data_IF_282618421513
#
_entry.id   IF_282618421513
#
_cell.length_a   1.000
_cell.length_b   1.000
_cell.length_c   1.000
_cell.angle_alpha   90.00
_cell.angle_beta   90.00
_cell.angle_gamma   90.00
#
_symmetry.space_group_name_H-M   'P 1'
#
loop_
_entity.id
_entity.type
_entity.pdbx_description
1 polymer ?
#
# COMPACT_ATOMS: atom_id res chain seq x y z
N UNK A 1 8.71 -17.02 -17.19
CA UNK A 1 9.92 -16.36 -16.97
C UNK A 1 10.20 -14.99 -17.54
N UNK A 2 10.83 -13.96 -16.63
CA UNK A 2 11.07 -12.39 -16.72
C UNK A 2 12.12 -12.26 -17.85
N UNK A 3 12.04 -11.22 -18.76
CA UNK A 3 13.02 -10.85 -19.38
C UNK A 3 14.00 -9.34 -18.53
N UNK A 4 15.19 -9.81 -18.29
CA UNK A 4 15.66 -8.03 -17.96
C UNK A 4 14.97 -7.03 -18.18
N UNK A 5 14.66 -6.69 -19.26
CA UNK A 5 14.54 -5.39 -19.82
C UNK A 5 12.65 -5.56 -19.03
N UNK A 6 11.60 -6.01 -19.01
CA UNK A 6 10.77 -6.09 -18.61
C UNK A 6 11.09 -5.26 -17.29
N UNK A 7 11.92 -6.18 -16.29
CA UNK A 7 12.21 -5.48 -14.73
C UNK A 7 12.57 -4.30 -14.75
N UNK A 8 13.38 -3.89 -15.42
CA UNK A 8 14.05 -2.66 -15.77
C UNK A 8 12.75 -1.79 -16.07
N UNK A 9 12.35 -2.00 -16.93
CA UNK A 9 11.03 -0.97 -17.72
C UNK A 9 10.18 -0.73 -16.50
N UNK A 10 9.72 -1.68 -15.92
CA UNK A 10 8.36 -1.63 -14.58
C UNK A 10 9.11 -1.30 -13.87
N UNK A 11 10.40 -1.52 -12.83
CA UNK A 11 11.37 -0.45 -12.17
C UNK A 11 11.69 0.92 -12.18
N UNK A 12 11.75 1.14 -13.03
CA UNK A 12 12.28 2.38 -13.46
C UNK A 12 10.19 3.42 -13.63
N UNK A 13 9.55 2.49 -14.00
CA UNK A 13 8.10 3.42 -14.19
C UNK A 13 7.92 3.76 -12.97
N UNK A 14 7.72 2.00 -11.94
CA UNK A 14 7.81 2.67 -10.10
C UNK A 14 8.86 3.63 -9.67
N UNK A 15 9.58 3.80 -9.90
CA UNK A 15 11.15 4.79 -9.43
C UNK A 15 10.03 6.30 -10.15
N UNK A 16 9.51 6.56 -11.28
CA UNK A 16 8.61 8.01 -11.74
C UNK A 16 7.70 7.74 -10.70
N UNK A 17 7.05 7.26 -10.25
CA UNK A 17 5.89 7.49 -9.09
C UNK A 17 6.30 7.39 -7.53
N UNK A 18 7.40 7.28 -7.66
CA UNK A 18 8.26 7.26 -6.30
C UNK A 18 8.29 6.22 -5.24
N UNK A 19 7.72 5.40 -6.21
CA UNK A 19 8.54 3.48 -5.01
C UNK A 19 10.13 3.88 -5.06
N UNK A 20 10.65 2.67 -4.59
CA UNK A 20 12.12 2.63 -4.87
C UNK A 20 12.56 3.73 -4.42
N UNK A 21 12.34 5.19 -4.03
CA UNK A 21 12.85 6.19 -3.85
C UNK A 21 14.34 5.87 -3.67
N UNK A 22 15.35 5.13 -2.88
CA UNK A 22 16.34 4.87 -2.78
C UNK A 22 17.13 4.44 -4.37
N UNK A 23 16.72 3.76 -4.73
CA UNK A 23 17.50 2.98 -5.77
C UNK A 23 17.04 3.83 -7.33
N UNK A 24 16.04 4.57 -7.17
CA UNK A 24 15.88 5.45 -8.15
C UNK A 24 16.91 6.04 -9.32
N UNK A 25 18.16 6.79 -8.63
CA UNK A 25 19.30 6.90 -9.39
C UNK A 25 20.28 6.08 -9.53
N UNK A 26 20.21 4.93 -9.30
CA UNK A 26 21.48 3.87 -9.88
C UNK A 26 21.14 3.68 -11.22
N UNK A 27 22.32 3.45 -11.73
CA UNK A 27 22.26 2.30 -13.42
C UNK A 27 21.42 1.18 -13.38
N UNK A 28 21.17 0.94 -14.77
CA UNK A 28 20.40 0.06 -14.75
C UNK A 28 20.58 -1.11 -14.12
N UNK A 29 21.86 -1.61 -14.52
CA UNK A 29 22.43 -3.32 -13.84
C UNK A 29 22.76 -3.02 -12.46
N UNK A 30 22.83 -1.88 -11.65
CA UNK A 30 23.01 -1.66 -10.18
C UNK A 30 21.56 -2.20 -10.04
N UNK A 31 20.45 -1.18 -10.32
CA UNK A 31 19.64 -1.45 -10.41
C UNK A 31 18.69 -3.09 -10.36
N UNK A 32 18.99 -3.76 -11.43
CA UNK A 32 18.48 -5.33 -11.37
C UNK A 32 19.02 -5.65 -10.41
N UNK A 33 20.22 -5.84 -10.19
CA UNK A 33 21.11 -6.27 -8.96
C UNK A 33 20.47 -6.41 -7.63
N UNK A 34 20.40 -5.30 -7.62
CA UNK A 34 19.25 -4.71 -6.33
C UNK A 34 17.97 -5.39 -6.13
N UNK A 35 17.20 -5.17 -7.20
CA UNK A 35 15.92 -5.99 -7.18
C UNK A 35 15.93 -7.76 -6.88
N UNK A 36 16.92 -8.26 -7.73
CA UNK A 36 17.32 -9.33 -7.66
C UNK A 36 17.51 -9.89 -6.04
N UNK A 37 18.66 -8.90 -5.46
CA UNK A 37 18.90 -9.09 -3.80
C UNK A 37 17.60 -9.37 -3.21
N UNK A 38 17.12 -8.66 -3.36
CA UNK A 38 15.82 -8.00 -2.13
C UNK A 38 14.72 -9.31 -2.42
N UNK A 39 14.57 -9.30 -3.67
CA UNK A 39 14.00 -11.01 -3.60
C UNK A 39 14.30 -11.89 -2.86
N UNK A 40 15.46 -11.94 -3.10
CA UNK A 40 16.55 -13.63 -2.37
C UNK A 40 16.44 -13.45 -1.04
N UNK A 41 16.37 -11.85 -0.28
CA UNK A 41 16.19 -11.78 1.11
C UNK A 41 15.11 -11.50 1.67
N UNK A 42 14.09 -11.21 1.38
CA UNK A 42 12.73 -10.95 1.93
C UNK A 42 12.55 -12.18 2.88
N UNK A 43 12.37 -12.08 4.19
CA UNK A 43 12.48 -13.24 5.09
C UNK A 43 11.44 -13.58 5.10
N UNK A 44 10.01 -12.83 4.92
CA UNK A 44 8.61 -13.52 4.99
C UNK A 44 8.61 -14.45 3.82
N UNK A 45 9.20 -14.97 2.96
CA UNK A 45 9.43 -16.01 1.68
C UNK A 45 9.88 -16.90 1.63
N UNK A 46 10.88 -17.45 2.73
CA UNK A 46 11.23 -18.52 2.98
C UNK A 46 10.74 -19.51 3.07
N UNK A 47 9.19 -19.74 3.77
CA UNK A 47 9.10 -20.64 4.34
C UNK A 47 7.91 -20.63 3.51
N UNK A 48 7.25 -19.98 2.67
CA UNK A 48 5.78 -20.04 1.64
C UNK A 48 6.83 -20.56 0.53
N UNK A 49 7.62 -20.36 -0.26
CA UNK A 49 8.34 -20.16 -1.39
C UNK A 49 8.87 -21.92 -1.29
N UNK A 50 9.20 -22.11 -0.32
CA UNK A 50 10.34 -23.44 0.06
C UNK A 50 9.19 -24.50 -0.17
N UNK A 51 7.81 -24.25 -0.09
CA UNK A 51 6.53 -25.35 -0.18
C UNK A 51 6.16 -25.22 -1.59
N UNK A 52 6.29 -24.03 -2.55
CA UNK A 52 6.18 -23.80 -3.81
C UNK A 52 6.93 -24.12 -4.49
N UNK A 53 6.92 -25.40 -5.05
CA UNK A 53 8.15 -26.17 -6.47
C UNK A 53 9.37 -25.14 -6.36
N UNK A 54 10.35 -25.59 -6.30
CA UNK A 54 11.34 -24.88 -6.92
C UNK A 54 12.03 -24.10 -7.98
N UNK A 55 11.07 -25.23 -8.87
CA UNK A 55 10.97 -24.47 -10.07
C UNK A 55 10.48 -22.98 -10.96
N UNK A 56 9.95 -22.81 -10.17
CA UNK A 56 9.20 -21.17 -10.30
C UNK A 56 10.06 -20.24 -9.86
N UNK A 57 11.59 -20.27 -9.25
CA UNK A 57 12.40 -19.09 -8.65
C UNK A 57 12.93 -18.94 -9.58
N UNK A 58 13.44 -17.66 -10.16
CA UNK A 58 14.04 -16.88 -10.71
C UNK A 58 15.44 -17.46 -10.86
N UNK A 59 15.96 -18.74 -11.88
CA UNK A 59 17.11 -18.43 -12.02
C UNK A 59 17.87 -17.29 -13.28
N UNK A 60 19.07 -16.99 -12.87
CA UNK A 60 19.20 -15.58 -14.04
C UNK A 60 19.92 -16.71 -15.33
N UNK A 61 20.82 -17.85 -14.41
CA UNK A 61 21.28 -18.68 -15.81
C UNK A 61 20.06 -18.72 -17.20
N UNK A 62 18.66 -18.52 -16.95
CA UNK A 62 18.12 -18.79 -17.08
C UNK A 62 17.21 -17.05 -17.99
N UNK A 63 18.12 -15.98 -18.08
CA UNK A 63 17.55 -14.83 -18.67
C UNK A 63 18.06 -14.84 -20.01
N UNK A 64 18.66 -15.27 -20.46
CA UNK A 64 19.36 -15.43 -21.37
C UNK A 64 18.60 -16.32 -22.61
N UNK A 65 17.32 -17.11 -21.73
CA UNK A 65 15.76 -17.64 -22.92
C UNK A 65 15.27 -16.48 -23.56
N UNK A 66 15.81 -16.21 -24.94
CA UNK A 66 15.15 -15.73 -26.03
C UNK A 66 13.92 -16.59 -26.65
N UNK A 67 12.50 -17.03 -26.01
CA UNK A 67 11.83 -17.70 -26.14
C UNK A 67 11.55 -17.03 -27.46
N UNK A 68 10.67 -17.28 -28.56
CA UNK A 68 10.25 -16.60 -29.93
C UNK A 68 9.19 -15.22 -29.29
N UNK A 69 9.05 -14.35 -29.18
CA UNK A 69 8.02 -12.92 -29.00
C UNK A 69 6.96 -13.47 -29.92
N UNK A 70 5.91 -14.55 -29.22
CA UNK A 70 4.76 -14.25 -30.11
C UNK A 70 3.91 -12.96 -30.19
N UNK A 71 4.46 -12.51 -31.87
CA UNK A 71 3.62 -11.16 -32.39
C UNK A 71 2.07 -10.90 -31.90
N UNK A 72 1.33 -12.11 -32.19
CA UNK A 72 0.08 -11.94 -31.78
C UNK A 72 -0.23 -12.11 -29.86
N UNK A 73 0.60 -12.25 -29.39
CA UNK A 73 0.53 -11.79 -27.83
C UNK A 73 0.47 -10.24 -27.78
N UNK A 74 -0.63 -9.49 -28.20
CA UNK A 74 -1.28 -8.26 -28.30
C UNK A 74 -0.01 -7.50 -26.78
N UNK A 75 0.16 -6.42 -27.00
CA UNK A 75 1.25 -5.48 -26.11
C UNK A 75 0.53 -5.26 -24.71
N UNK A 76 0.00 -6.66 -23.92
CA UNK A 76 -0.02 -6.13 -22.59
C UNK A 76 1.06 -5.84 -21.99
N UNK A 77 1.35 -4.52 -21.86
CA UNK A 77 2.83 -3.68 -21.10
C UNK A 77 2.73 -4.26 -20.00
N UNK A 78 1.55 -4.78 -19.28
CA UNK A 78 1.16 -5.17 -18.08
C UNK A 78 1.36 -6.86 -18.08
N UNK A 79 1.61 -7.34 -16.96
CA UNK A 79 1.53 -8.43 -16.27
C UNK A 79 1.06 -8.35 -15.02
N UNK A 80 0.29 -8.48 -14.58
CA UNK A 80 -0.64 -8.19 -13.11
C UNK A 80 0.66 -9.03 -12.03
N UNK A 81 0.80 -10.57 -12.18
CA UNK A 81 1.46 -11.05 -11.06
C UNK A 81 2.69 -11.00 -11.86
N UNK A 82 3.31 -10.33 -11.96
CA UNK A 82 4.38 -10.00 -12.40
C UNK A 82 4.62 -8.47 -12.04
N UNK A 83 4.16 -7.62 -12.17
CA UNK A 83 4.00 -6.19 -11.32
C UNK A 83 4.21 -5.94 -9.65
N UNK A 84 3.17 -7.18 -9.30
CA UNK A 84 2.81 -7.41 -8.36
C UNK A 84 4.08 -8.25 -7.56
N UNK A 85 4.83 -9.02 -8.50
CA UNK A 85 6.23 -9.22 -7.30
C UNK A 85 7.41 -8.19 -7.67
N UNK A 86 7.18 -6.93 -8.16
CA UNK A 86 8.34 -5.96 -7.95
C UNK A 86 7.88 -4.88 -6.79
N UNK A 87 6.52 -4.49 -6.76
CA UNK A 87 6.23 -3.69 -5.95
C UNK A 87 6.31 -4.30 -4.42
N UNK A 88 5.76 -5.33 -3.78
CA UNK A 88 5.91 -6.30 -3.10
C UNK A 88 8.02 -5.95 -2.27
N UNK A 89 8.52 -6.37 -3.06
CA UNK A 89 9.75 -5.62 -2.56
C UNK A 89 9.71 -4.32 -2.11
N UNK A 90 8.88 -3.17 -2.42
CA UNK A 90 9.29 -1.90 -2.15
C UNK A 90 8.60 -1.96 -0.44
N UNK A 91 9.05 -2.25 0.52
CA UNK A 91 8.32 -2.55 1.91
C UNK A 91 8.46 -1.11 2.90
N UNK A 92 8.83 -0.12 1.92
CA UNK A 92 8.89 1.72 2.36
C UNK A 92 7.81 1.85 2.01
N UNK A 93 7.06 1.67 0.65
CA UNK A 93 5.67 2.31 0.08
C UNK A 93 4.57 0.80 0.16
N UNK A 94 4.90 -0.31 0.42
CA UNK A 94 3.69 -1.33 0.25
C UNK A 94 3.75 -1.80 1.71
N UNK A 95 2.57 -1.95 1.92
CA UNK A 95 2.39 -3.17 2.99
C UNK A 95 1.72 -4.69 2.15
N UNK A 96 2.21 -5.62 2.48
CA UNK A 96 1.64 -6.59 2.15
C UNK A 96 0.70 -7.50 2.49
N UNK A 97 -0.32 -8.19 2.94
CA UNK A 97 -0.81 -9.21 3.62
C UNK A 97 -2.24 -10.12 2.85
N UNK A 98 -2.77 -11.14 3.00
CA UNK A 98 -2.92 -12.19 2.74
C UNK A 98 -4.56 -12.02 3.52
N UNK A 99 -5.84 -12.01 2.43
CA UNK A 99 -7.17 -12.08 2.46
C UNK A 99 -7.50 -13.64 3.19
N UNK A 100 -7.06 -14.48 3.07
CA UNK A 100 -7.28 -15.95 3.52
C UNK A 100 -6.59 -15.86 5.35
N UNK A 101 -7.64 -15.42 6.11
CA UNK A 101 -7.81 -16.29 7.49
C UNK A 101 -6.74 -15.68 8.42
N UNK A 102 -6.92 -14.03 8.99
CA UNK A 102 -5.91 -13.87 9.93
C UNK A 102 -6.56 -14.46 11.00
N UNK A 103 -8.21 -14.57 11.56
CA UNK A 103 -8.90 -14.63 12.56
C UNK A 103 -9.93 -15.76 12.63
N UNK A 104 -10.28 -16.38 11.60
CA UNK A 104 -11.39 -17.08 11.82
C UNK A 104 -12.42 -16.60 11.96
N UNK A 105 -13.39 -17.20 13.02
CA UNK A 105 -14.19 -16.60 13.18
C UNK A 105 -14.26 -15.17 14.83
N UNK A 106 -13.01 -15.96 15.44
CA UNK A 106 -12.73 -15.13 16.69
C UNK A 106 -11.54 -14.22 16.43
N UNK A 107 -11.39 -13.03 16.42
CA UNK A 107 -10.45 -11.61 16.54
C UNK A 107 -9.76 -11.92 17.64
N UNK A 108 -8.19 -11.47 17.60
CA UNK A 108 -7.29 -11.44 19.04
C UNK A 108 -8.54 -10.32 19.37
N UNK A 109 -8.10 -10.55 21.23
CA UNK A 109 -8.55 -9.49 22.08
C UNK A 109 -7.99 -7.89 21.57
N UNK A 110 -8.55 -6.87 21.77
CA UNK A 110 -8.05 -5.44 21.57
C UNK A 110 -6.85 -5.40 22.68
N UNK A 111 -5.58 -4.84 21.75
CA UNK A 111 -4.42 -4.46 22.36
C UNK A 111 -4.30 -3.34 21.80
N UNK A 112 -3.91 -2.16 22.71
CA UNK A 112 -3.92 -0.74 22.50
C UNK A 112 -2.48 -0.81 21.88
N UNK A 113 -1.17 -1.37 21.94
CA UNK A 113 0.16 -1.68 21.50
C UNK A 113 -0.29 -2.09 20.03
N UNK A 114 -1.10 -3.43 19.72
CA UNK A 114 -0.85 -3.93 18.33
C UNK A 114 -1.46 -2.29 17.63
N UNK A 115 -2.20 -1.72 17.75
CA UNK A 115 -2.80 -0.34 16.94
C UNK A 115 -1.39 0.63 17.13
N UNK A 116 -1.18 0.85 17.91
CA UNK A 116 0.02 1.83 18.04
C UNK A 116 1.05 1.25 16.61
N UNK A 117 1.19 0.00 17.17
CA UNK A 117 2.57 -0.81 15.86
C UNK A 117 1.94 -0.26 14.11
N UNK A 118 0.45 -0.88 14.13
CA UNK A 118 -0.66 -0.26 12.98
C UNK A 118 -0.10 1.09 12.17
N UNK A 119 -0.23 2.23 13.10
CA UNK A 119 -0.32 3.23 12.93
C UNK A 119 1.09 3.50 12.89
N UNK A 120 2.13 2.96 13.26
CA UNK A 120 3.26 3.63 12.61
C UNK A 120 3.58 2.63 11.35
N UNK A 121 3.06 1.32 10.82
CA UNK A 121 3.30 0.87 9.95
C UNK A 121 2.75 1.53 8.75
N UNK A 122 1.58 1.95 9.18
CA UNK A 122 0.90 2.92 8.00
C UNK A 122 1.21 4.11 7.83
N UNK A 123 2.20 5.06 9.05
CA UNK A 123 3.20 5.91 9.06
C UNK A 123 4.23 5.68 7.72
N UNK A 124 4.81 4.69 8.45
CA UNK A 124 6.26 4.34 7.41
C UNK A 124 5.72 4.46 6.16
N UNK A 125 4.41 3.70 5.08
CA UNK A 125 4.34 3.98 3.82
C UNK A 125 3.70 5.19 3.38
N UNK A 126 3.40 6.09 4.33
CA UNK A 126 2.67 7.17 3.89
C UNK A 126 2.96 8.36 3.34
N UNK A 127 4.66 8.35 3.32
CA UNK A 127 5.83 9.31 2.56
C UNK A 127 5.42 10.52 3.55
N UNK A 128 4.75 10.51 5.03
CA UNK A 128 4.97 11.53 6.04
C UNK A 128 3.80 12.30 5.69
N UNK A 129 2.89 11.94 4.78
CA UNK A 129 1.41 12.18 4.55
C UNK A 129 0.33 11.91 6.14
N UNK A 130 0.96 10.91 6.63
CA UNK A 130 0.65 10.25 7.60
C UNK A 130 1.29 9.88 8.43
N UNK A 131 1.02 11.17 10.27
CA UNK A 131 2.32 11.22 11.19
C UNK A 131 1.42 11.21 12.14
N UNK A 132 0.66 10.22 13.23
CA UNK A 132 0.35 10.15 13.96
C UNK A 132 1.24 10.60 15.40
N UNK A 133 0.81 11.42 16.17
CA UNK A 133 1.38 11.71 17.35
C UNK A 133 0.65 11.63 18.42
N UNK A 134 0.69 12.01 19.75
CA UNK A 134 0.30 11.79 20.59
C UNK A 134 -0.59 10.81 20.86
N UNK A 135 -0.65 9.54 20.35
CA UNK A 135 -1.35 9.05 20.39
C UNK A 135 -1.97 8.10 21.57
N UNK A 136 -3.17 8.59 21.89
CA UNK A 136 -3.77 7.97 23.23
C UNK A 136 -4.80 7.28 23.43
N UNK A 137 -5.30 6.10 24.52
CA UNK A 137 -6.58 5.21 24.32
C UNK A 137 -7.49 6.53 25.06
N UNK A 138 -8.47 7.07 24.64
CA UNK A 138 -9.42 8.01 25.47
C UNK A 138 -10.78 7.00 25.61
N UNK A 139 -11.22 5.46 25.66
CA UNK A 139 -12.16 4.85 25.92
C UNK A 139 -11.59 3.08 25.92
N UNK A 140 -13.02 2.50 26.15
CA UNK A 140 -13.03 1.30 25.82
C UNK A 140 -12.94 1.53 24.05
N UNK A 141 -11.87 0.23 23.42
CA UNK A 141 -11.18 0.43 22.53
C UNK A 141 -10.90 2.07 21.36
N UNK A 142 -11.61 2.93 22.36
CA UNK A 142 -11.43 4.12 21.29
C UNK A 142 -9.59 4.91 21.55
N UNK A 143 -9.21 5.26 20.33
CA UNK A 143 -8.25 5.37 19.71
C UNK A 143 -8.04 6.99 19.59
N UNK A 144 -7.17 7.58 20.01
CA UNK A 144 -7.40 9.59 19.51
C UNK A 144 -5.16 9.58 19.62
N UNK A 145 -5.17 10.27 18.33
CA UNK A 145 -4.29 11.05 17.79
C UNK A 145 -4.48 11.97 17.05
N UNK A 146 -3.11 12.71 17.17
CA UNK A 146 -2.97 14.13 16.47
C UNK A 146 -2.65 13.72 14.61
N UNK A 147 -2.60 14.69 14.07
CA UNK A 147 -1.95 14.43 12.67
C UNK A 147 -1.26 15.47 12.74
N UNK A 148 -0.15 15.52 12.41
CA UNK A 148 0.25 17.40 11.88
C UNK A 148 0.33 17.39 10.41
N UNK A 149 -0.27 18.53 9.90
CA UNK A 149 -0.99 18.47 8.59
C UNK A 149 0.42 19.29 7.82
N UNK A 150 0.48 19.40 6.53
CA UNK A 150 0.84 20.57 5.86
C UNK A 150 -0.13 21.80 6.22
N UNK A 151 0.03 22.70 6.31
CA UNK A 151 -0.23 23.59 6.51
C UNK A 151 0.11 24.00 8.53
N UNK A 152 0.30 23.35 9.13
CA UNK A 152 0.81 23.33 10.56
C UNK A 152 -0.64 23.44 11.09
N UNK A 153 -1.53 22.79 10.94
CA UNK A 153 -2.92 23.11 11.93
C UNK A 153 -3.26 21.86 12.30
N UNK A 154 -2.60 21.54 14.01
CA UNK A 154 -3.20 19.58 14.73
C UNK A 154 -4.51 19.38 14.44
N UNK A 155 -4.84 18.69 13.69
CA UNK A 155 -6.17 18.01 13.65
C UNK A 155 -5.68 16.73 14.62
N UNK A 156 -6.87 16.62 15.15
CA UNK A 156 -7.71 15.74 16.55
C UNK A 156 -8.39 14.71 15.63
N UNK A 157 -8.06 13.38 15.80
CA UNK A 157 -8.90 12.05 15.05
C UNK A 157 -8.70 11.49 16.55
N UNK A 158 -10.07 11.00 15.96
CA UNK A 158 -10.68 9.99 17.35
C UNK A 158 -11.69 9.03 16.45
N UNK A 159 -11.16 7.83 16.60
CA UNK A 159 -12.17 6.59 16.14
C UNK A 159 -12.54 5.77 16.88
N UNK A 160 -13.35 4.93 16.81
CA UNK A 160 -13.58 3.14 17.29
C UNK A 160 -13.35 2.19 16.47
N UNK A 161 -12.14 1.06 15.91
CA UNK A 161 -11.98 0.58 14.87
C UNK A 161 -12.75 -0.10 14.86
N UNK A 162 -13.22 -0.34 12.97
CA UNK A 162 -14.51 -1.44 12.78
C UNK A 162 -14.02 -2.50 12.38
N UNK A 163 -13.08 -3.55 13.35
CA UNK A 163 -12.30 -4.63 12.84
C UNK A 163 -11.40 -4.83 13.77
N UNK A 164 -10.98 -5.78 13.59
CA UNK A 164 -9.68 -6.27 14.01
C UNK A 164 -8.72 -5.12 14.26
N UNK A 165 -7.51 -5.35 15.59
CA UNK A 165 -6.85 -4.34 15.84
C UNK A 165 -5.70 -3.99 15.52
N UNK A 166 -5.34 -5.22 14.56
CA UNK A 166 -4.04 -5.47 14.02
C UNK A 166 -4.08 -5.58 12.35
N UNK A 167 -5.42 -5.98 11.51
CA UNK A 167 -5.45 -5.78 10.54
C UNK A 167 -5.21 -4.07 9.53
N UNK A 168 -4.21 -3.88 8.37
CA UNK A 168 -3.91 -2.92 8.07
C UNK A 168 -4.93 -2.07 7.37
N UNK A 169 -5.70 -2.98 6.50
CA UNK A 169 -6.56 -2.65 5.67
C UNK A 169 -7.76 -2.03 6.18
N UNK A 170 -8.14 -2.54 7.55
CA UNK A 170 -9.11 -2.00 7.71
C UNK A 170 -9.08 -0.67 8.52
N UNK A 171 -8.43 -0.55 9.12
CA UNK A 171 -7.57 0.58 10.13
C UNK A 171 -7.23 1.79 9.05
N UNK A 172 -6.30 1.35 7.77
CA UNK A 172 -5.89 2.36 6.50
C UNK A 172 -7.64 2.77 6.14
N UNK A 173 -8.80 1.67 5.72
CA UNK A 173 -10.38 2.19 5.49
C UNK A 173 -10.65 3.82 6.43
N UNK A 174 -10.74 3.49 7.73
CA UNK A 174 -10.97 4.22 8.94
C UNK A 174 -9.93 5.28 8.65
N UNK A 175 -9.03 5.66 8.40
CA UNK A 175 -8.11 6.42 8.04
C UNK A 175 -8.03 7.63 6.96
N UNK A 176 -9.24 6.69 5.93
CA UNK A 176 -8.76 7.66 4.60
C UNK A 176 -9.48 9.08 4.97
N UNK A 177 -11.00 8.87 5.32
CA UNK A 177 -11.59 10.03 5.92
C UNK A 177 -10.54 11.58 6.78
N UNK A 178 -9.77 11.17 7.41
CA UNK A 178 -8.85 11.93 7.67
C UNK A 178 -7.83 12.67 7.06
N UNK A 179 -7.37 11.67 6.00
CA UNK A 179 -6.19 12.42 4.87
C UNK A 179 -7.00 13.04 3.68
N UNK A 180 -8.29 12.94 3.88
CA UNK A 180 -9.17 13.70 2.20
C UNK A 180 -8.10 15.28 2.01
N UNK A 181 -7.64 15.63 2.77
CA UNK A 181 -7.00 17.37 2.68
C UNK A 181 -5.85 17.20 2.23
N UNK A 182 -5.05 16.10 2.24
CA UNK A 182 -3.84 15.91 1.45
C UNK A 182 -3.56 15.65 0.41
N UNK A 183 -4.31 15.03 -0.23
CA UNK A 183 -4.73 14.51 -1.66
C UNK A 183 -3.86 13.10 -1.58
N UNK A 184 -4.12 12.49 -0.55
CA UNK A 184 -3.56 11.19 -0.82
C UNK A 184 -4.60 10.36 -0.03
N UNK A 185 -4.78 9.23 -0.29
CA UNK A 185 -5.41 7.81 0.20
C UNK A 185 -4.64 6.58 -0.05
N UNK A 186 -5.02 5.89 1.20
CA UNK A 186 -4.43 4.68 1.32
C UNK A 186 -5.65 3.50 -0.01
N UNK A 187 -4.94 3.14 -0.94
CA UNK A 187 -5.33 1.91 -1.70
C UNK A 187 -4.98 0.76 -2.19
N UNK A 188 -6.00 -0.50 -1.85
CA UNK A 188 -5.95 -1.83 -2.09
C UNK A 188 -5.88 -2.25 -3.55
N UNK A 189 -4.76 -2.45 -4.20
CA UNK A 189 -4.63 -3.12 -5.16
C UNK A 189 -5.53 -4.58 -5.43
N UNK A 190 -6.59 -4.57 -6.25
CA UNK A 190 -6.96 -6.04 -6.50
C UNK A 190 -6.28 -6.74 -7.55
N UNK A 191 -4.86 -7.20 -7.28
CA UNK A 191 -4.15 -8.10 -7.36
C UNK A 191 -4.17 -9.92 -7.24
N UNK A 192 -5.58 -10.06 -7.02
CA UNK A 192 -5.25 -11.57 -5.78
C UNK A 192 -5.04 -11.75 -4.28
N UNK A 193 -4.41 -12.89 -3.82
CA UNK A 193 -4.13 -12.89 -3.02
C UNK A 193 -2.63 -13.10 -2.78
N UNK A 194 -1.48 -12.13 -2.25
CA UNK A 194 -1.62 -11.48 -1.17
C UNK A 194 -2.42 -10.25 -2.10
N UNK A 195 -3.30 -9.48 -0.88
CA UNK A 195 -3.18 -7.92 -0.75
C UNK A 195 -2.13 -6.65 -1.04
N UNK A 196 -1.82 -5.50 -1.63
CA UNK A 196 -0.95 -4.65 -1.55
C UNK A 196 -1.85 -3.74 -1.12
N UNK A 197 -1.30 -2.95 0.47
CA UNK A 197 -2.25 -1.51 0.85
C UNK A 197 -0.86 -0.35 0.21
N UNK A 198 -1.00 0.48 -0.30
CA UNK A 198 -0.27 1.69 -0.63
C UNK A 198 -1.01 2.92 -0.03
N UNK A 199 0.13 3.79 -0.11
CA UNK A 199 -0.75 5.48 -0.14
C UNK A 199 -0.39 5.78 -1.19
N UNK A 200 -1.65 6.44 -2.18
CA UNK A 200 -1.34 7.18 -3.48
C UNK A 200 -2.16 8.22 -3.56
N UNK A 201 -1.73 9.34 -4.09
CA UNK A 201 -2.44 10.53 -4.85
C UNK A 201 -3.62 9.78 -6.02
N UNK A 202 -4.56 11.15 -6.19
CA UNK A 202 -4.93 10.73 -7.53
C UNK A 202 -4.58 10.26 -8.70
N UNK A 203 -3.31 11.41 -8.69
CA UNK A 203 -2.91 11.43 -10.11
C UNK A 203 -1.75 10.29 -9.95
N UNK A 204 -1.57 9.61 -9.12
CA UNK A 204 -0.73 8.05 -9.48
C UNK A 204 -1.69 7.04 -9.33
N UNK A 205 -2.73 7.09 -8.84
CA UNK A 205 -3.54 5.51 -8.77
C UNK A 205 -4.00 6.04 -10.03
N UNK A 206 -4.64 7.03 -10.98
CA UNK A 206 -5.01 7.02 -12.05
C UNK A 206 -3.78 7.07 -13.45
N UNK A 207 -2.72 7.26 -12.93
CA UNK A 207 -1.51 6.70 -13.58
C UNK A 207 -1.60 5.37 -13.81
N UNK A 208 -1.59 4.39 -12.45
CA UNK A 208 -1.61 3.25 -12.56
C UNK A 208 -2.16 1.70 -13.46
N UNK A 209 -3.73 2.79 -12.95
CA UNK A 209 -5.12 2.42 -14.11
C UNK A 209 -4.98 2.56 -15.56
N UNK A 210 -4.22 3.65 -15.80
CA UNK A 210 -4.49 4.00 -17.68
C UNK A 210 -3.16 3.55 -17.85
N UNK A 211 -2.04 3.54 -17.61
CA UNK A 211 -0.89 3.07 -17.90
C UNK A 211 -0.52 1.81 -17.95
N UNK A 212 -1.05 0.97 -16.90
CA UNK A 212 -0.90 -1.17 -16.11
C UNK A 212 -2.05 -1.63 -16.33
N UNK A 213 -3.62 -0.81 -16.59
CA UNK A 213 -4.32 -1.63 -16.31
C UNK A 213 -4.90 -1.66 -14.56
N UNK A 214 -4.41 -1.31 -13.93
CA UNK A 214 -4.31 -1.92 -12.26
C UNK A 214 -5.80 -1.47 -12.38
N UNK A 215 -6.49 -2.78 -11.39
CA UNK A 215 -7.67 -2.30 -10.48
C UNK A 215 -7.28 -1.98 -8.96
N UNK A 216 -8.18 -1.43 -8.30
CA UNK A 216 -8.34 -1.29 -6.80
C UNK A 216 -9.61 -1.69 -6.68
N UNK A 217 -9.52 -2.24 -5.46
CA UNK A 217 -10.92 -2.50 -4.84
C UNK A 217 -11.79 -1.74 -4.61
N UNK A 218 -13.03 -1.68 -5.39
CA UNK A 218 -13.84 -0.66 -5.35
C UNK A 218 -14.51 -0.35 -4.02
N UNK A 219 -14.47 0.65 -3.43
CA UNK A 219 -15.33 0.93 -2.36
C UNK A 219 -16.14 0.29 -1.32
N UNK A 220 -15.45 -1.08 -0.90
CA UNK A 220 -15.82 -1.52 0.60
C UNK A 220 -15.77 -1.01 1.27
N UNK A 221 -14.87 0.82 1.19
CA UNK A 221 -14.79 1.29 2.07
C UNK A 221 -15.03 2.66 1.99
N UNK A 222 -15.46 3.17 0.89
CA UNK A 222 -15.64 4.11 0.77
C UNK A 222 -17.12 4.93 1.86
N UNK A 223 -17.09 5.16 2.57
CA UNK A 223 -18.05 6.07 3.30
C UNK A 223 -18.50 6.76 1.98
N UNK A 224 -20.11 6.02 1.63
CA UNK A 224 -21.12 6.52 0.74
C UNK A 224 -21.25 8.01 0.79
N UNK A 225 -20.66 9.00 -0.14
CA UNK A 225 -20.14 10.18 0.18
C UNK A 225 -21.59 11.26 0.39
N UNK A 226 -22.58 10.24 0.05
CA UNK A 226 -24.32 11.12 0.33
C UNK A 226 -24.35 10.36 2.32
N UNK A 227 -23.67 9.38 3.04
CA UNK A 227 -23.46 8.87 4.02
C UNK A 227 -22.16 9.93 4.75
N UNK A 228 -22.49 10.95 4.53
CA UNK A 228 -21.68 12.15 5.28
C UNK A 228 -21.90 11.34 7.12
N UNK A 229 -20.97 11.17 7.48
CA UNK A 229 -20.57 10.65 8.91
C UNK A 229 -20.93 12.14 9.23
N UNK A 230 -21.56 12.29 10.77
CA UNK A 230 -21.79 13.30 11.63
C UNK A 230 -20.93 14.03 11.75
N UNK A 231 -19.11 13.27 11.93
CA UNK A 231 -18.25 14.42 11.78
C UNK A 231 -17.80 14.92 10.40
N UNK A 232 -18.23 14.56 9.63
CA UNK A 232 -17.71 15.31 8.60
C UNK A 232 -18.95 16.92 7.89
N UNK A 233 -20.39 15.99 8.23
CA UNK A 233 -20.91 17.20 8.97
C UNK A 233 -20.88 18.27 9.43
N UNK A 234 -19.71 17.94 10.41
CA UNK A 234 -19.51 18.99 11.32
C UNK A 234 -18.59 19.72 10.76
N UNK A 235 -17.37 19.16 10.31
CA UNK A 235 -16.21 19.62 9.37
C UNK A 235 -16.67 20.65 8.10
N UNK A 236 -17.73 19.89 7.54
CA UNK A 236 -18.56 21.25 6.62
C UNK A 236 -19.04 22.38 7.34
N UNK A 237 -19.47 22.13 8.35
CA UNK A 237 -19.95 23.09 9.08
C UNK A 237 -19.21 24.23 9.43
N UNK A 238 -17.94 23.88 10.16
CA UNK A 238 -17.10 24.36 10.99
C UNK A 238 -15.70 24.81 9.75
N UNK A 239 -16.04 24.88 8.40
CA UNK A 239 -15.17 25.58 7.41
C UNK A 239 -16.02 27.28 6.82
N UNK A 240 -17.13 27.30 8.19
CA UNK A 240 -17.70 28.85 7.64
C UNK A 240 -17.75 29.69 8.40
N UNK A 241 -17.11 29.88 9.49
CA UNK A 241 -16.12 31.17 10.05
C UNK A 241 -14.78 31.13 10.69
N UNK A 242 -14.22 32.20 10.04
CA UNK A 242 -13.19 32.90 10.12
C UNK A 242 -12.94 32.95 11.63
N UNK A 243 -11.95 32.60 12.40
CA UNK A 243 -12.16 33.40 13.72
C UNK A 243 -11.88 34.62 13.21
N UNK A 244 -12.32 35.67 13.75
CA UNK A 244 -12.32 37.41 13.36
C UNK A 244 -11.65 37.56 15.04
#
# INVERSE_FOLDING_TARGET
MYTKKWVLETTRYLCDLGFFEDYCNLPDEELIEIIIFLRRTSPEKRDYYSSLAPDRLLSLDEVNYQAPIDPSTDNKLFDEEKDYQILELDTKRVICGYTDHLYGDDWPPYKFEDFVKLLEELSKISRGNFIPNEIVESGEEQISFKLKYCNFVPVYCSFVPNGPPDDPFILAGDINPTLLGTGYQFEYLDCGDPILLMLLSEDEKRKLIQDRGWKFLPDYWMFDPTEISPYMQLRRNLQLHPIE
#
